data_IF_349822491335
#
_entry.id   IF_349822491335
#
_cell.length_a   1.000
_cell.length_b   1.000
_cell.length_c   1.000
_cell.angle_alpha   90.00
_cell.angle_beta   90.00
_cell.angle_gamma   90.00
#
_symmetry.space_group_name_H-M   'P 1'
#
loop_
_entity.id
_entity.type
_entity.pdbx_description
1 polymer ?
#
# COMPACT_ATOMS: atom_id res chain seq x y z
N UNK A 1 4.53 -2.09 12.28
CA UNK A 1 3.26 -2.24 11.33
C UNK A 1 3.92 -2.41 9.65
N UNK A 2 3.48 -3.06 8.89
CA UNK A 2 3.79 -3.63 7.35
C UNK A 2 2.68 -3.26 7.30
N UNK A 3 2.16 -1.91 6.07
CA UNK A 3 1.29 -2.04 4.88
C UNK A 3 1.87 -3.09 3.25
N UNK A 4 1.09 -4.05 2.82
CA UNK A 4 1.50 -4.75 2.00
C UNK A 4 0.41 -3.74 1.12
N UNK A 5 0.44 -3.64 -0.22
CA UNK A 5 -0.44 -3.17 -1.19
C UNK A 5 -1.27 -4.30 -2.21
N UNK A 6 -2.57 -4.58 -2.08
CA UNK A 6 -2.84 -5.62 -2.90
C UNK A 6 -2.34 -5.39 -5.03
N UNK A 7 -2.03 -6.70 -5.13
CA UNK A 7 -2.04 -6.05 -6.74
C UNK A 7 -3.19 -6.10 -7.74
N UNK A 8 -3.57 -5.01 -7.83
CA UNK A 8 -4.84 -4.28 -8.31
C UNK A 8 -4.36 -3.42 -9.46
N UNK A 9 -5.29 -3.22 -10.75
CA UNK A 9 -5.26 -1.99 -11.74
C UNK A 9 -6.51 -1.70 -11.54
N UNK A 10 -6.51 -0.23 -11.37
CA UNK A 10 -7.90 0.82 -11.84
C UNK A 10 -7.44 1.40 -12.77
N UNK A 11 -8.21 2.51 -13.21
CA UNK A 11 -8.59 3.22 -14.25
C UNK A 11 -7.65 4.88 -13.55
N UNK A 12 -7.28 4.78 -12.29
CA UNK A 12 -6.41 6.02 -11.66
C UNK A 12 -5.44 5.38 -11.24
N UNK A 13 -5.10 4.10 -11.06
CA UNK A 13 -4.21 4.17 -10.09
C UNK A 13 -3.96 2.47 -10.59
N UNK A 14 -2.23 2.17 -10.97
CA UNK A 14 -1.72 0.66 -10.87
C UNK A 14 -0.85 0.05 -9.98
N UNK A 15 -1.09 -0.80 -9.58
CA UNK A 15 -0.42 -1.41 -8.82
C UNK A 15 0.57 -3.40 -8.77
N UNK A 16 -0.01 -3.20 -10.76
CA UNK A 16 0.23 -4.68 -11.13
C UNK A 16 1.55 -5.25 -10.71
N UNK A 17 2.30 -3.89 -11.23
CA UNK A 17 4.04 -4.42 -11.56
C UNK A 17 4.27 -4.11 -10.00
N UNK A 18 5.90 -5.12 -9.60
CA UNK A 18 6.40 -4.67 -8.10
C UNK A 18 7.14 -3.28 -8.31
N UNK A 19 7.49 -3.29 -9.61
CA UNK A 19 7.77 -1.33 -9.42
C UNK A 19 7.10 -0.08 -9.53
N UNK A 20 5.96 -0.42 -10.04
CA UNK A 20 4.44 0.45 -9.62
C UNK A 20 4.51 0.25 -7.81
N UNK A 21 4.76 -0.69 -7.22
CA UNK A 21 3.89 -1.14 -5.87
C UNK A 21 5.55 -0.61 -4.98
N UNK A 22 6.50 -0.55 -5.50
CA UNK A 22 7.78 -0.40 -5.21
C UNK A 22 8.00 1.53 -4.93
N UNK A 23 7.51 2.19 -6.02
CA UNK A 23 7.45 3.53 -6.38
C UNK A 23 5.92 3.82 -5.71
N UNK A 24 4.95 3.40 -5.66
CA UNK A 24 4.04 3.62 -4.52
C UNK A 24 4.40 3.24 -3.23
N UNK A 25 4.94 2.56 -2.83
CA UNK A 25 5.38 2.61 -1.47
C UNK A 25 6.60 3.75 -0.83
N UNK A 26 7.25 3.81 -2.02
CA UNK A 26 8.19 5.34 -1.65
C UNK A 26 6.81 6.51 -1.42
N UNK A 27 6.46 6.61 -2.53
CA UNK A 27 5.08 8.12 -2.53
C UNK A 27 4.21 7.82 -1.20
N UNK A 28 4.03 6.88 -0.56
CA UNK A 28 3.15 6.55 0.67
C UNK A 28 3.99 7.16 1.88
N UNK A 29 5.00 6.72 1.22
CA UNK A 29 6.03 7.20 2.80
C UNK A 29 6.45 9.02 2.65
N UNK A 30 6.95 8.99 1.30
CA UNK A 30 6.98 10.77 1.05
C UNK A 30 6.01 11.66 1.46
N UNK A 31 4.85 11.62 1.14
CA UNK A 31 3.78 12.39 1.07
C UNK A 31 3.35 11.98 2.03
N UNK A 32 3.03 10.82 3.32
CA UNK A 32 2.25 11.17 4.59
C UNK A 32 3.49 11.23 5.53
N UNK A 33 4.69 11.50 5.50
CA UNK A 33 6.28 11.94 6.56
C UNK A 33 5.87 13.18 6.64
N UNK A 34 5.45 14.27 5.78
CA UNK A 34 5.02 15.37 6.05
C UNK A 34 4.36 15.44 7.03
N UNK A 35 3.41 15.43 7.67
CA UNK A 35 2.06 15.50 8.36
C UNK A 35 2.83 14.33 9.89
N UNK A 36 3.18 13.44 9.15
CA UNK A 36 2.84 12.20 10.25
C UNK A 36 5.18 11.42 10.32
N UNK A 37 6.47 12.58 10.31
CA UNK A 37 7.18 11.80 10.27
C UNK A 37 7.59 10.80 11.22
N UNK A 38 7.43 10.57 12.35
CA UNK A 38 7.40 10.00 13.25
C UNK A 38 6.94 8.18 13.11
N UNK A 39 5.81 8.55 12.34
CA UNK A 39 5.09 7.24 11.95
C UNK A 39 5.22 6.92 10.94
N UNK A 40 5.36 6.98 9.69
CA UNK A 40 6.22 6.41 8.28
C UNK A 40 7.70 6.02 7.97
N UNK A 41 8.02 4.84 8.62
CA UNK A 41 9.18 5.02 8.82
C UNK A 41 10.42 4.10 8.26
N UNK A 42 9.38 4.26 6.42
CA UNK A 42 10.39 3.94 5.15
C UNK A 42 9.80 2.66 4.54
N UNK A 43 10.43 1.80 3.68
CA UNK A 43 9.77 1.24 2.69
C UNK A 43 11.10 -0.36 3.17
N UNK A 44 10.32 -1.12 2.66
CA UNK A 44 10.86 -2.47 3.17
C UNK A 44 10.58 -3.42 2.20
N UNK A 45 11.72 -4.04 1.56
CA UNK A 45 11.36 -5.53 0.56
C UNK A 45 11.03 -6.84 1.47
N UNK A 46 10.42 -7.06 0.90
CA UNK A 46 9.90 -8.61 1.35
C UNK A 46 10.76 -9.12 0.60
N UNK A 47 11.51 -10.04 0.57
CA UNK A 47 12.06 -11.54 0.02
C UNK A 47 11.90 -12.52 0.43
N UNK A 48 12.39 -13.00 -0.43
CA UNK A 48 12.08 -15.13 -0.52
C UNK A 48 13.20 -15.40 -1.07
N UNK A 49 14.10 -15.96 0.00
CA UNK A 49 15.26 -16.90 -0.48
C UNK A 49 15.63 -17.78 0.49
N UNK A 50 16.09 -19.24 -0.03
CA UNK A 50 16.38 -20.39 0.98
C UNK A 50 14.64 -21.07 1.25
N UNK A 51 13.97 -20.87 1.27
CA UNK A 51 12.63 -21.95 2.00
C UNK A 51 12.09 -20.75 2.83
N UNK A 52 12.41 -19.37 2.99
CA UNK A 52 12.01 -18.57 3.59
C UNK A 52 11.89 -16.99 3.68
N UNK A 53 11.02 -16.40 4.24
CA UNK A 53 10.39 -14.72 4.25
C UNK A 53 11.40 -14.28 4.86
N UNK A 54 12.19 -13.17 4.40
CA UNK A 54 12.79 -12.17 5.10
C UNK A 54 12.60 -10.56 5.00
N UNK A 55 13.17 -9.95 5.63
CA UNK A 55 12.60 -8.22 5.38
C UNK A 55 14.12 -7.25 5.58
N UNK A 56 14.75 -6.81 3.95
CA UNK A 56 15.39 -5.64 3.86
C UNK A 56 15.37 -4.55 3.84
N UNK A 57 16.18 -3.42 4.71
CA UNK A 57 15.86 -1.97 3.89
C UNK A 57 16.58 -2.15 2.11
N UNK A 58 16.10 -0.96 1.46
CA UNK A 58 16.41 -0.79 -0.02
C UNK A 58 18.14 -0.71 -0.21
N UNK A 59 18.26 -0.32 0.79
CA UNK A 59 19.83 -0.07 0.97
C UNK A 59 21.00 -1.38 0.79
N UNK A 60 19.89 -2.50 1.57
CA UNK A 60 20.80 -3.60 1.52
C UNK A 60 20.84 -4.35 0.24
N UNK A 61 20.09 -4.51 -0.84
CA UNK A 61 19.27 -5.37 -1.74
C UNK A 61 20.87 -5.13 -2.27
N UNK A 62 21.50 -6.48 -2.28
CA UNK A 62 22.86 -6.78 -3.30
C UNK A 62 22.53 -7.10 -4.82
N UNK A 63 21.47 -6.95 -5.14
CA UNK A 63 21.27 -7.48 -6.89
C UNK A 63 19.24 -7.52 -6.91
N UNK A 64 18.61 -7.00 -8.35
CA UNK A 64 17.88 -7.22 -8.35
C UNK A 64 16.91 -8.84 -8.22
N UNK A 65 15.88 -9.20 -8.12
CA UNK A 65 15.38 -10.69 -8.31
C UNK A 65 14.78 -11.38 -7.18
N UNK A 66 15.24 -11.18 -5.79
CA UNK A 66 14.84 -11.75 -4.92
C UNK A 66 13.67 -11.22 -3.78
N UNK A 67 13.34 -9.77 -4.59
CA UNK A 67 12.33 -8.75 -3.70
C UNK A 67 10.63 -9.52 -4.43
N UNK A 68 10.35 -9.99 -3.41
CA UNK A 68 8.68 -10.46 -3.83
C UNK A 68 7.97 -9.63 -3.83
N UNK A 69 7.85 -8.51 -2.98
CA UNK A 69 6.90 -7.18 -2.97
C UNK A 69 7.70 -6.45 -2.26
N UNK A 70 6.79 -5.40 -1.94
CA UNK A 70 7.65 -4.10 -1.27
C UNK A 70 6.30 -3.29 0.25
N UNK A 71 6.94 -2.71 1.12
CA UNK A 71 5.77 -3.08 2.15
C UNK A 71 6.33 -1.59 2.61
N UNK A 72 5.07 -0.64 2.93
CA UNK A 72 5.75 0.40 3.93
C UNK A 72 5.60 0.08 5.20
N UNK A 73 6.71 0.58 6.07
CA UNK A 73 6.97 0.48 7.61
C UNK A 73 6.50 1.44 8.29
N UNK A 74 5.63 1.35 9.31
CA UNK A 74 5.09 2.24 9.82
C UNK A 74 4.54 1.85 11.83
N UNK A 75 5.37 2.78 12.42
CA UNK A 75 4.90 3.34 14.16
C UNK A 75 3.30 2.55 14.20
N UNK A 76 3.21 1.82 15.18
CA UNK A 76 1.82 1.27 15.48
C UNK A 76 1.40 2.72 16.58
N UNK A 77 0.41 3.09 15.97
CA UNK A 77 -0.46 4.36 16.67
C UNK A 77 -0.77 3.68 17.98
N UNK A 78 -0.99 4.41 19.11
CA UNK A 78 -1.59 3.74 20.30
C UNK A 78 -2.81 4.02 20.30
N UNK A 79 -3.89 2.97 20.61
CA UNK A 79 -5.33 2.75 20.07
C UNK A 79 -6.05 4.12 21.36
N UNK A 80 -5.99 4.22 22.11
CA UNK A 80 -6.02 4.81 23.17
C UNK A 80 -6.40 6.53 22.68
N UNK A 81 -5.63 6.81 21.88
CA UNK A 81 -5.26 8.16 20.76
C UNK A 81 -5.75 8.64 19.65
N UNK A 82 -6.53 7.33 19.55
CA UNK A 82 -7.30 7.44 17.79
C UNK A 82 -8.36 8.32 18.07
N UNK A 83 -9.00 9.19 17.24
CA UNK A 83 -9.17 10.75 17.41
C UNK A 83 -10.87 10.08 17.73
N UNK A 84 -11.36 9.11 16.95
CA UNK A 84 -12.58 8.43 17.48
C UNK A 84 -12.72 7.93 18.19
N UNK A 85 -12.33 7.55 19.17
CA UNK A 85 -11.83 7.10 20.85
C UNK A 85 -11.54 8.14 21.71
N UNK A 86 -10.95 9.27 20.97
CA UNK A 86 -10.84 10.79 21.88
C UNK A 86 -12.47 11.26 22.14
N UNK A 87 -12.98 11.39 20.79
CA UNK A 87 -14.51 11.88 20.69
C UNK A 87 -15.35 11.18 21.02
N UNK A 88 -15.60 9.47 21.61
CA UNK A 88 -16.45 8.96 21.77
C UNK A 88 -16.34 9.14 23.73
N UNK A 89 -15.11 9.23 24.10
CA UNK A 89 -14.88 9.87 25.67
C UNK A 89 -14.94 11.04 25.71
N UNK A 90 -15.06 12.28 25.43
CA UNK A 90 -15.22 13.56 25.37
C UNK A 90 -13.80 14.31 25.83
N UNK A 91 -12.78 13.71 25.57
CA UNK A 91 -11.69 13.80 25.30
C UNK A 91 -10.90 14.78 24.47
N UNK A 92 -11.28 15.15 23.46
CA UNK A 92 -11.48 16.35 22.85
C UNK A 92 -11.35 17.58 23.23
N UNK A 93 -10.14 18.44 23.19
CA UNK A 93 -10.44 20.20 23.55
C UNK A 93 -10.23 21.00 22.34
N UNK A 94 -10.90 22.30 22.70
CA UNK A 94 -10.77 23.06 21.47
C UNK A 94 -9.35 23.20 21.10
N UNK A 95 -8.45 23.08 22.18
CA UNK A 95 -7.03 23.57 21.63
C UNK A 95 -6.48 22.02 20.84
N UNK A 96 -6.98 20.78 20.93
CA UNK A 96 -6.16 19.75 20.11
C UNK A 96 -7.06 20.35 18.41
N UNK A 97 -8.20 20.65 18.37
CA UNK A 97 -9.04 21.43 17.05
C UNK A 97 -7.78 22.45 16.47
N UNK A 98 -7.76 23.48 17.23
CA UNK A 98 -7.00 24.89 16.97
C UNK A 98 -5.20 24.66 16.41
N UNK A 99 -4.74 23.21 17.51
CA UNK A 99 -3.87 22.68 16.62
C UNK A 99 -3.54 22.08 15.78
N UNK A 100 -4.43 21.26 14.78
CA UNK A 100 -4.99 20.53 13.92
C UNK A 100 -5.05 21.85 13.00
N UNK A 101 -6.30 22.16 13.30
CA UNK A 101 -6.14 23.48 11.83
C UNK A 101 -5.05 24.43 11.67
N UNK A 102 -4.83 24.69 12.47
CA UNK A 102 -3.22 25.66 12.37
C UNK A 102 -2.10 24.53 11.22
N UNK A 103 -2.21 23.13 12.01
CA UNK A 103 -0.91 22.48 11.15
C UNK A 103 -1.91 22.27 9.88
N UNK A 104 -3.13 22.06 9.31
CA UNK A 104 -3.22 21.68 8.34
C UNK A 104 -3.77 22.89 7.29
N UNK A 105 -3.75 24.16 8.03
CA UNK A 105 -3.53 25.41 7.46
C UNK A 105 -2.64 25.85 7.40
N UNK A 106 -1.31 25.58 7.61
CA UNK A 106 0.09 25.60 7.19
C UNK A 106 0.02 24.59 5.68
N UNK A 107 -0.01 23.40 6.08
CA UNK A 107 0.40 22.60 5.16
C UNK A 107 -0.44 22.76 3.80
N UNK A 108 -1.73 23.31 3.65
CA UNK A 108 -2.55 23.62 2.61
C UNK A 108 -2.21 25.02 1.98
N UNK A 109 -1.53 25.96 2.39
CA UNK A 109 -1.42 27.02 1.79
C UNK A 109 -0.46 27.16 0.76
N UNK A 110 0.65 26.03 1.22
CA UNK A 110 1.87 25.02 0.56
C UNK A 110 1.81 24.26 -0.48
N UNK A 111 0.71 23.31 -0.61
CA UNK A 111 0.52 22.97 -1.33
C UNK A 111 0.16 23.13 -2.61
N UNK A 112 0.57 22.17 -3.60
CA UNK A 112 0.33 22.53 -5.03
C UNK A 112 -1.08 21.87 -5.95
N UNK A 113 -1.63 23.41 -6.17
CA UNK A 113 -2.86 23.16 -6.24
C UNK A 113 -3.43 22.19 -7.65
N UNK A 114 -3.78 21.48 -7.82
CA UNK A 114 -3.79 20.84 -9.77
C UNK A 114 -5.29 20.91 -9.90
N UNK A 115 -5.05 21.34 -11.17
CA UNK A 115 -6.70 21.71 -11.89
C UNK A 115 -7.14 20.14 -11.80
N UNK A 116 -8.45 19.82 -11.14
CA UNK A 116 -8.74 18.94 -11.79
C UNK A 116 -10.78 19.63 -12.42
N UNK A 117 -10.76 18.72 -13.69
CA UNK A 117 -12.05 18.73 -14.14
C UNK A 117 -13.09 18.33 -13.16
N UNK A 118 -13.99 18.71 -12.65
CA UNK A 118 -14.97 18.36 -11.74
C UNK A 118 -15.48 17.26 -12.12
N UNK A 119 -15.91 17.11 -13.57
CA UNK A 119 -16.48 15.98 -14.37
C UNK A 119 -15.33 14.70 -13.90
N UNK A 120 -14.00 14.53 -14.00
CA UNK A 120 -13.54 13.74 -13.85
C UNK A 120 -12.94 13.42 -12.09
N UNK A 121 -13.43 14.44 -11.43
CA UNK A 121 -13.39 14.08 -9.76
C UNK A 121 -14.38 13.26 -9.12
N UNK A 122 -15.36 13.59 -10.03
CA UNK A 122 -17.06 12.88 -9.42
C UNK A 122 -16.85 11.64 -10.06
N UNK A 123 -16.85 10.81 -11.01
CA UNK A 123 -16.72 9.71 -11.72
C UNK A 123 -15.71 8.82 -11.03
N UNK A 124 -14.83 9.44 -10.29
CA UNK A 124 -13.43 9.01 -9.64
C UNK A 124 -13.41 8.33 -8.50
N UNK A 125 -14.19 9.22 -7.52
CA UNK A 125 -14.35 9.06 -6.64
C UNK A 125 -15.52 8.12 -6.46
N UNK A 126 -16.71 8.53 -6.99
CA UNK A 126 -18.10 7.16 -7.05
C UNK A 126 -17.34 6.07 -7.11
N UNK A 127 -16.46 5.73 -8.10
CA UNK A 127 -15.95 4.17 -8.69
C UNK A 127 -14.94 3.50 -7.60
N UNK A 128 -14.12 4.28 -6.66
CA UNK A 128 -13.31 4.43 -5.69
C UNK A 128 -14.22 3.45 -4.25
N UNK A 129 -15.05 4.26 -3.92
CA UNK A 129 -16.38 3.72 -3.10
C UNK A 129 -17.33 2.89 -3.26
N UNK A 130 -17.54 2.24 -4.07
CA UNK A 130 -18.36 0.91 -4.46
C UNK A 130 -17.56 -0.17 -4.77
N UNK A 131 -16.31 -0.27 -5.33
CA UNK A 131 -15.04 -0.97 -5.02
C UNK A 131 -14.12 -1.11 -3.61
N UNK A 132 -13.92 -0.72 -2.61
CA UNK A 132 -13.11 -0.63 -1.88
C UNK A 132 -14.18 -1.75 -0.83
N UNK A 133 -15.10 -1.74 -0.99
CA UNK A 133 -16.06 -2.05 -0.14
C UNK A 133 -16.26 -4.27 -0.53
N UNK A 134 -15.83 -4.11 -2.01
CA UNK A 134 -16.03 -5.25 -2.28
C UNK A 134 -14.70 -6.25 -2.29
N UNK A 135 -13.41 -5.53 -2.59
CA UNK A 135 -11.83 -5.88 -2.06
C UNK A 135 -11.94 -6.70 -1.13
N UNK A 136 -12.45 -6.23 0.40
CA UNK A 136 -12.67 -6.45 1.53
C UNK A 136 -13.53 -8.09 2.05
N UNK A 137 -14.64 -7.96 1.12
CA UNK A 137 -15.54 -9.22 0.76
C UNK A 137 -15.28 -10.37 -0.01
N UNK A 138 -14.50 -9.99 -0.47
CA UNK A 138 -13.87 -10.94 -1.70
C UNK A 138 -12.17 -11.72 -1.28
N UNK A 139 -12.05 -12.00 -0.70
CA UNK A 139 -11.21 -13.10 0.48
C UNK A 139 -11.65 -14.35 0.44
N UNK A 140 -11.23 -15.36 -0.07
CA UNK A 140 -11.81 -16.66 -0.20
C UNK A 140 -11.41 -17.29 1.68
N UNK A 141 -12.19 -17.48 2.29
CA UNK A 141 -11.91 -18.49 3.24
C UNK A 141 -11.68 -19.79 2.90
N UNK A 142 -10.36 -20.00 3.04
CA UNK A 142 -10.22 -21.65 3.55
C UNK A 142 -10.43 -22.62 2.04
N UNK A 143 -8.79 -22.36 1.29
CA UNK A 143 -8.61 -23.51 0.21
C UNK A 143 -7.17 -24.05 0.48
N UNK A 144 -7.04 -25.52 1.10
CA UNK A 144 -5.52 -25.73 1.40
C UNK A 144 -4.78 -25.96 -0.02
N UNK A 145 -3.46 -25.51 0.36
CA UNK A 145 -2.16 -25.82 -0.05
C UNK A 145 -2.15 -27.32 -0.29
N UNK A 146 -2.74 -28.28 -1.59
CA UNK A 146 -1.63 -29.64 -1.47
C UNK A 146 -0.28 -29.46 -2.26
N UNK A 147 0.72 -30.22 -1.88
CA UNK A 147 2.21 -29.91 -2.04
C UNK A 147 2.06 -30.42 -3.78
N UNK A 148 3.24 -30.26 -4.26
CA UNK A 148 3.64 -30.53 -5.42
C UNK A 148 4.05 -31.40 -5.46
N UNK A 149 3.05 -32.89 -6.74
CA UNK A 149 3.73 -34.14 -7.18
C UNK A 149 4.06 -34.32 -8.05
N UNK A 150 5.42 -34.86 -8.04
CA UNK A 150 5.98 -35.01 -9.11
C UNK A 150 5.74 -36.20 -10.12
N UNK A 151 5.20 -36.33 -11.42
CA UNK A 151 5.33 -37.10 -12.36
C UNK A 151 4.92 -36.72 -13.71
N UNK A 152 5.86 -36.90 -15.17
CA UNK A 152 5.90 -37.41 -16.40
C UNK A 152 5.41 -36.53 -17.49
N UNK A 153 5.99 -36.03 -18.26
CA UNK A 153 6.66 -36.43 -19.77
C UNK A 153 5.43 -37.06 -19.96
N UNK A 154 5.18 -36.08 -21.28
CA UNK A 154 5.18 -36.74 -23.00
C UNK A 154 5.59 -35.82 -23.94
N UNK A 155 5.94 -36.58 -25.18
CA UNK A 155 6.69 -35.48 -25.81
C UNK A 155 5.89 -34.77 -27.09
N UNK A 156 6.28 -33.82 -27.34
CA UNK A 156 5.93 -33.96 -29.16
C UNK A 156 6.89 -32.07 -29.56
N UNK A 157 7.25 -32.28 -30.77
CA UNK A 157 8.14 -31.25 -31.20
C UNK A 157 8.09 -32.14 -32.83
N UNK A 158 8.22 -31.25 -33.95
CA UNK A 158 8.24 -29.82 -33.98
C UNK A 158 7.04 -29.26 -34.99
N UNK A 159 7.64 -28.97 -36.39
CA UNK A 159 8.63 -28.25 -36.58
C UNK A 159 8.38 -27.14 -36.95
N UNK A 160 9.84 -26.59 -37.57
CA UNK A 160 10.07 -25.26 -38.03
C UNK A 160 9.33 -24.89 -39.60
N UNK A 161 9.39 -23.86 -40.42
CA UNK A 161 9.01 -23.51 -41.62
C UNK A 161 8.53 -22.60 -41.79
N UNK A 162 9.42 -21.10 -42.56
CA UNK A 162 10.28 -20.95 -42.97
C UNK A 162 10.48 -19.21 -42.66
#
# INVERSE_FOLDING_TARGET
MLKLKKPVRFPFLDFSTLADREFQCREDVRLNARLAPTVYLGVRALRWHAGAFSLAAPEELPAPGLTVDWLVLMRRLPEQRMLHRMISEGRVTDADVDSLVALLGRFYRDALVLPVATAAYGLSQLRMRSRWSTVDRSAPAGRSVHPIGRAAVEQTHPPLHR
#
